data_IF_552577275731
#
_entry.id   IF_552577275731
#
_cell.length_a   1.000
_cell.length_b   1.000
_cell.length_c   1.000
_cell.angle_alpha   90.00
_cell.angle_beta   90.00
_cell.angle_gamma   90.00
#
_symmetry.space_group_name_H-M   'P 1'
#
loop_
_entity.id
_entity.type
_entity.pdbx_description
1 polymer ?
#
# COMPACT_ATOMS: atom_id res chain seq x y z
N UNK A 1 46.98 -47.56 -63.51
CA UNK A 1 46.12 -48.01 -62.08
C UNK A 1 45.45 -47.19 -61.15
N UNK A 2 44.75 -47.14 -61.44
CA UNK A 2 43.55 -46.18 -60.97
C UNK A 2 42.63 -46.50 -59.60
N UNK A 3 42.68 -45.82 -58.25
CA UNK A 3 42.80 -46.46 -57.24
C UNK A 3 41.07 -45.42 -56.90
N UNK A 4 40.26 -45.94 -57.18
CA UNK A 4 38.88 -45.41 -56.79
C UNK A 4 38.75 -45.32 -55.52
N UNK A 5 38.57 -44.50 -54.69
CA UNK A 5 38.20 -44.27 -53.41
C UNK A 5 36.78 -44.22 -53.29
N UNK A 6 36.15 -45.39 -52.80
CA UNK A 6 34.46 -45.61 -52.48
C UNK A 6 34.17 -44.65 -51.42
N UNK A 7 33.95 -43.36 -51.41
CA UNK A 7 33.13 -42.85 -50.54
C UNK A 7 31.75 -43.34 -49.76
N UNK A 8 31.94 -44.31 -48.82
CA UNK A 8 30.80 -44.82 -48.28
C UNK A 8 30.47 -43.97 -46.86
N UNK A 9 29.24 -42.90 -47.84
CA UNK A 9 28.64 -42.12 -46.84
C UNK A 9 27.80 -43.03 -46.20
N UNK A 10 28.20 -43.27 -44.95
CA UNK A 10 27.46 -43.42 -43.59
C UNK A 10 26.28 -42.27 -43.54
N UNK A 11 25.06 -42.89 -43.81
CA UNK A 11 23.67 -42.10 -43.74
C UNK A 11 23.52 -42.40 -41.89
N UNK A 12 24.48 -41.70 -40.72
CA UNK A 12 23.66 -42.28 -39.22
C UNK A 12 21.88 -41.59 -39.58
N UNK A 13 21.56 -43.04 -39.72
CA UNK A 13 20.06 -42.48 -39.52
C UNK A 13 19.84 -42.45 -38.06
N UNK A 14 20.13 -41.17 -37.85
CA UNK A 14 19.60 -40.66 -36.10
C UNK A 14 18.29 -40.98 -36.02
N UNK A 15 18.05 -42.06 -35.36
CA UNK A 15 16.44 -41.94 -34.81
C UNK A 15 16.06 -41.03 -34.46
N UNK A 16 15.64 -40.16 -34.54
CA UNK A 16 14.63 -38.81 -33.91
C UNK A 16 14.03 -39.24 -33.73
N UNK A 17 13.61 -39.22 -32.05
CA UNK A 17 12.24 -39.91 -31.35
C UNK A 17 11.36 -38.22 -31.83
N UNK A 18 10.76 -38.71 -32.80
CA UNK A 18 9.74 -37.95 -32.70
C UNK A 18 8.64 -38.03 -31.57
N UNK A 19 8.04 -37.50 -31.23
CA UNK A 19 6.83 -38.20 -30.08
C UNK A 19 5.97 -38.96 -30.70
N UNK A 20 6.35 -40.29 -30.30
CA UNK A 20 5.54 -40.83 -31.29
C UNK A 20 3.93 -41.08 -30.88
N UNK A 21 3.64 -40.82 -32.30
CA UNK A 21 1.74 -41.56 -32.08
C UNK A 21 1.48 -42.57 -32.46
N UNK A 22 0.63 -43.06 -31.10
CA UNK A 22 -0.16 -44.26 -31.24
C UNK A 22 -0.61 -44.77 -32.66
N UNK A 23 -1.18 -46.13 -32.89
CA UNK A 23 -1.48 -46.69 -34.18
C UNK A 23 -2.94 -45.40 -34.53
N UNK A 24 -3.74 -45.73 -33.22
CA UNK A 24 -4.85 -44.77 -33.12
C UNK A 24 -4.71 -43.50 -33.66
N UNK A 25 -4.15 -42.26 -32.91
CA UNK A 25 -3.75 -41.07 -33.15
C UNK A 25 -3.13 -41.02 -34.24
N UNK A 26 -2.37 -41.56 -35.26
CA UNK A 26 -2.23 -41.51 -36.78
C UNK A 26 -3.57 -41.78 -37.73
N UNK A 27 -4.29 -42.92 -37.39
CA UNK A 27 -5.52 -43.24 -38.18
C UNK A 27 -6.35 -41.83 -38.46
N UNK A 28 -6.38 -41.49 -36.59
CA UNK A 28 -6.90 -40.34 -36.56
C UNK A 28 -5.97 -38.97 -37.61
N UNK A 29 -4.90 -38.46 -37.38
CA UNK A 29 -4.63 -37.45 -38.17
C UNK A 29 -4.59 -37.54 -38.85
N UNK A 30 -4.02 -38.98 -39.73
CA UNK A 30 -4.40 -39.32 -41.75
C UNK A 30 -6.00 -39.01 -42.22
N UNK A 31 -6.84 -38.98 -41.61
CA UNK A 31 -8.36 -38.63 -41.79
C UNK A 31 -8.63 -37.48 -41.86
N UNK A 32 -7.60 -36.33 -40.97
CA UNK A 32 -8.02 -35.29 -40.91
C UNK A 32 -7.68 -34.08 -42.13
N UNK A 33 -8.64 -33.08 -42.55
CA UNK A 33 -7.77 -32.20 -43.07
C UNK A 33 -6.51 -31.34 -42.75
N UNK A 34 -5.66 -30.89 -43.44
CA UNK A 34 -4.64 -29.84 -42.78
C UNK A 34 -5.36 -28.66 -41.54
N UNK A 35 -6.29 -28.16 -42.19
CA UNK A 35 -7.04 -26.82 -41.41
C UNK A 35 -7.28 -27.64 -40.40
N UNK A 36 -8.07 -29.30 -40.30
CA UNK A 36 -8.56 -29.69 -39.03
C UNK A 36 -7.26 -29.71 -38.36
N UNK A 37 -6.40 -30.01 -38.44
CA UNK A 37 -5.21 -30.68 -37.89
C UNK A 37 -4.49 -29.07 -37.52
N UNK A 38 -4.57 -28.16 -37.71
CA UNK A 38 -4.21 -26.69 -37.14
C UNK A 38 -5.12 -26.24 -36.56
N UNK A 39 -6.77 -26.65 -36.36
CA UNK A 39 -7.40 -25.80 -35.41
C UNK A 39 -7.37 -26.93 -34.78
N UNK A 40 -7.01 -28.06 -34.29
CA UNK A 40 -6.67 -29.05 -33.26
C UNK A 40 -5.41 -28.32 -32.47
N UNK A 41 -4.39 -28.30 -33.13
CA UNK A 41 -3.16 -28.20 -32.74
C UNK A 41 -3.90 -26.37 -32.25
N UNK A 42 -3.96 -25.50 -32.71
CA UNK A 42 -4.56 -24.22 -31.72
C UNK A 42 -4.87 -24.61 -30.52
N UNK A 43 -6.09 -25.25 -30.84
CA UNK A 43 -7.23 -25.59 -29.17
C UNK A 43 -6.38 -25.89 -28.52
N UNK A 44 -5.96 -27.23 -28.39
CA UNK A 44 -4.88 -27.69 -27.98
C UNK A 44 -3.77 -26.50 -27.11
N UNK A 45 -3.23 -25.75 -27.83
CA UNK A 45 -2.41 -24.47 -27.23
C UNK A 45 -2.95 -23.59 -26.42
N UNK A 46 -4.29 -23.60 -27.04
CA UNK A 46 -5.23 -22.46 -25.80
C UNK A 46 -5.75 -22.98 -24.88
N UNK A 47 -5.78 -24.25 -24.60
CA UNK A 47 -6.34 -24.90 -23.61
C UNK A 47 -4.70 -25.74 -22.60
N UNK A 48 -3.55 -25.06 -22.90
CA UNK A 48 -2.08 -25.23 -22.03
C UNK A 48 -1.70 -26.68 -22.64
N UNK A 49 -2.70 -27.49 -22.96
CA UNK A 49 -2.31 -29.13 -23.60
C UNK A 49 -0.92 -29.12 -24.64
N UNK A 50 0.04 -28.83 -24.66
CA UNK A 50 1.32 -28.19 -25.30
C UNK A 50 1.51 -29.66 -25.70
N UNK A 51 1.26 -30.59 -25.09
CA UNK A 51 2.06 -32.20 -25.33
C UNK A 51 1.10 -32.48 -26.07
N UNK A 52 -0.49 -32.45 -26.45
CA UNK A 52 -1.02 -32.58 -27.53
C UNK A 52 -1.31 -32.14 -28.78
N UNK A 53 -0.79 -30.47 -28.55
CA UNK A 53 -0.23 -29.38 -29.61
C UNK A 53 0.69 -29.54 -30.43
N UNK A 54 1.40 -30.24 -29.80
CA UNK A 54 2.95 -30.69 -29.87
C UNK A 54 2.96 -31.58 -31.51
N UNK A 55 2.18 -32.68 -30.70
CA UNK A 55 1.92 -33.68 -31.56
C UNK A 55 1.33 -33.65 -32.90
N UNK A 56 -0.23 -32.46 -32.81
CA UNK A 56 -0.43 -31.72 -34.20
C UNK A 56 0.58 -31.76 -34.87
N UNK A 57 1.16 -30.18 -34.66
CA UNK A 57 2.00 -29.58 -34.92
C UNK A 57 3.33 -30.45 -35.94
N UNK A 58 3.91 -31.48 -34.83
CA UNK A 58 5.17 -32.59 -35.56
C UNK A 58 4.00 -33.25 -36.84
N UNK A 59 3.13 -33.91 -36.59
CA UNK A 59 2.71 -34.48 -37.70
C UNK A 59 2.26 -33.49 -38.83
N UNK A 60 1.92 -32.18 -38.57
CA UNK A 60 1.75 -31.51 -39.70
C UNK A 60 3.21 -31.06 -40.60
N UNK A 61 4.36 -30.86 -39.37
CA UNK A 61 5.45 -31.01 -40.20
C UNK A 61 6.20 -32.03 -40.93
N UNK A 62 6.05 -33.29 -40.44
CA UNK A 62 6.64 -33.68 -40.72
C UNK A 62 5.74 -34.52 -42.58
N UNK A 63 4.59 -34.59 -42.71
CA UNK A 63 3.37 -34.46 -43.95
C UNK A 63 3.78 -33.19 -44.73
N UNK A 64 4.11 -31.82 -44.42
CA UNK A 64 3.89 -30.64 -45.53
C UNK A 64 5.71 -29.95 -45.34
N UNK A 65 6.34 -30.19 -44.47
CA UNK A 65 7.62 -30.15 -44.41
C UNK A 65 7.57 -28.39 -44.68
N UNK A 66 6.37 -27.57 -44.18
CA UNK A 66 6.30 -26.10 -44.16
C UNK A 66 6.66 -25.93 -42.64
N UNK A 67 8.12 -25.11 -42.37
CA UNK A 67 8.50 -24.35 -41.56
C UNK A 67 8.24 -23.65 -40.55
N UNK A 68 6.92 -23.26 -40.81
CA UNK A 68 6.06 -22.89 -39.46
C UNK A 68 5.58 -23.57 -38.83
N UNK A 69 4.90 -24.65 -38.94
CA UNK A 69 4.75 -26.04 -37.96
C UNK A 69 6.14 -26.55 -37.29
N UNK A 70 6.82 -26.31 -37.57
CA UNK A 70 7.96 -27.03 -36.71
C UNK A 70 8.81 -25.58 -35.64
N UNK A 71 8.27 -24.41 -36.32
CA UNK A 71 8.45 -23.33 -35.32
C UNK A 71 7.41 -23.64 -33.97
N UNK A 72 5.99 -24.06 -34.73
CA UNK A 72 5.12 -23.91 -33.21
C UNK A 72 5.45 -25.37 -32.26
N UNK A 73 6.05 -26.71 -32.94
CA UNK A 73 6.41 -27.38 -32.73
C UNK A 73 7.60 -27.26 -31.79
N UNK A 74 8.66 -26.54 -32.02
CA UNK A 74 9.44 -26.51 -31.02
C UNK A 74 9.34 -25.43 -30.08
N UNK A 75 8.25 -24.36 -30.18
CA UNK A 75 8.06 -23.68 -29.17
C UNK A 75 7.07 -24.06 -27.77
N UNK A 76 6.23 -25.37 -28.14
CA UNK A 76 5.41 -26.16 -27.61
C UNK A 76 6.41 -26.80 -26.63
N UNK A 77 7.19 -27.72 -27.41
CA UNK A 77 8.42 -28.25 -27.05
C UNK A 77 9.45 -27.63 -25.98
N UNK A 78 9.59 -26.68 -25.81
CA UNK A 78 10.20 -25.59 -24.85
C UNK A 78 9.24 -25.54 -23.07
N UNK A 79 8.22 -26.16 -23.65
CA UNK A 79 6.91 -25.64 -22.32
C UNK A 79 6.97 -26.94 -21.62
N UNK A 80 6.82 -27.93 -22.59
CA UNK A 80 6.64 -29.82 -22.40
C UNK A 80 8.30 -30.22 -21.90
N UNK A 81 9.33 -29.48 -21.90
CA UNK A 81 10.84 -30.15 -21.96
C UNK A 81 10.73 -31.89 -22.43
N UNK A 82 9.99 -31.92 -23.66
CA UNK A 82 9.70 -32.91 -24.86
C UNK A 82 10.81 -32.53 -26.13
N UNK A 83 11.54 -33.34 -26.28
CA UNK A 83 12.47 -33.38 -27.41
C UNK A 83 13.17 -32.08 -27.49
N UNK A 84 14.08 -31.75 -26.64
CA UNK A 84 14.90 -30.35 -27.03
C UNK A 84 15.82 -30.72 -27.44
N UNK A 85 16.73 -32.13 -27.26
CA UNK A 85 17.86 -32.20 -28.10
C UNK A 85 17.87 -32.06 -30.08
N UNK A 86 16.66 -33.05 -30.14
CA UNK A 86 16.23 -32.93 -31.80
C UNK A 86 16.19 -31.27 -32.28
N UNK A 87 15.27 -30.54 -31.19
CA UNK A 87 14.61 -29.64 -31.95
C UNK A 87 15.76 -28.37 -32.18
N UNK A 88 16.69 -28.57 -31.19
CA UNK A 88 18.07 -27.65 -31.12
C UNK A 88 18.74 -28.27 -32.10
N UNK A 89 18.66 -29.73 -32.58
CA UNK A 89 19.41 -29.61 -33.88
C UNK A 89 18.66 -29.16 -35.44
N UNK A 90 17.00 -29.21 -34.76
CA UNK A 90 16.73 -28.34 -36.11
C UNK A 90 16.72 -27.19 -36.29
N UNK A 91 16.75 -26.53 -35.50
CA UNK A 91 16.78 -24.79 -35.30
C UNK A 91 18.38 -24.18 -35.64
N UNK A 92 18.93 -25.57 -35.13
CA UNK A 92 20.88 -25.04 -35.51
C UNK A 92 20.62 -25.12 -36.89
N UNK A 93 20.01 -25.89 -37.86
CA UNK A 93 20.15 -26.14 -39.17
C UNK A 93 19.79 -24.91 -40.05
N UNK A 94 18.20 -24.66 -39.35
CA UNK A 94 17.25 -23.63 -40.05
C UNK A 94 18.33 -21.98 -39.78
N UNK A 95 18.61 -21.83 -38.62
CA UNK A 95 19.92 -20.64 -38.57
C UNK A 95 20.78 -20.98 -39.68
N UNK A 96 21.63 -21.87 -40.10
CA UNK A 96 22.51 -21.96 -41.01
C UNK A 96 21.59 -21.72 -42.46
N UNK A 97 20.90 -22.18 -42.59
CA UNK A 97 20.00 -22.25 -43.59
C UNK A 97 19.79 -20.74 -44.07
N UNK A 98 18.95 -20.03 -42.78
CA UNK A 98 18.38 -19.12 -43.24
C UNK A 98 18.79 -17.98 -42.29
N UNK A 99 19.97 -17.20 -42.06
CA UNK A 99 21.08 -16.62 -41.58
C UNK A 99 19.94 -15.31 -41.21
N UNK A 100 19.69 -15.10 -41.90
CA UNK A 100 18.63 -13.54 -42.05
C UNK A 100 17.37 -13.69 -41.00
N UNK A 101 16.81 -15.39 -40.62
CA UNK A 101 15.81 -14.85 -39.91
C UNK A 101 15.96 -15.57 -38.58
N UNK A 102 15.15 -14.46 -37.74
CA UNK A 102 15.89 -14.45 -36.60
C UNK A 102 14.80 -14.94 -35.54
N UNK A 103 14.06 -15.75 -36.07
CA UNK A 103 13.22 -16.33 -35.60
C UNK A 103 13.93 -17.93 -34.78
N UNK A 104 14.90 -18.95 -35.60
CA UNK A 104 15.46 -19.94 -35.29
C UNK A 104 16.17 -18.99 -33.93
N UNK A 105 17.13 -18.03 -33.73
CA UNK A 105 17.49 -17.63 -33.47
C UNK A 105 16.88 -17.51 -32.01
N UNK A 106 16.41 -16.64 -31.83
CA UNK A 106 15.00 -16.73 -30.68
C UNK A 106 14.83 -18.09 -29.79
N UNK A 107 14.07 -18.71 -30.98
CA UNK A 107 13.65 -20.58 -30.38
C UNK A 107 15.25 -21.30 -29.46
N UNK A 108 16.23 -20.91 -30.32
CA UNK A 108 17.74 -21.74 -29.63
C UNK A 108 18.05 -20.79 -28.82
N UNK A 109 17.97 -19.64 -28.16
CA UNK A 109 17.72 -18.85 -26.59
C UNK A 109 16.81 -19.77 -25.83
N UNK A 110 15.72 -20.12 -26.24
CA UNK A 110 14.78 -20.66 -24.80
C UNK A 110 15.14 -21.80 -24.89
N UNK A 111 15.59 -22.68 -25.97
CA UNK A 111 15.41 -24.47 -26.12
C UNK A 111 16.77 -24.31 -25.01
N UNK A 112 17.92 -23.41 -25.26
CA UNK A 112 19.30 -23.87 -24.91
C UNK A 112 19.12 -23.18 -23.21
N UNK A 113 17.69 -22.70 -22.97
CA UNK A 113 17.76 -22.17 -21.62
C UNK A 113 16.48 -23.53 -20.85
N UNK A 114 15.98 -24.14 -21.90
CA UNK A 114 15.05 -25.37 -21.03
C UNK A 114 15.60 -26.38 -21.11
N UNK A 115 17.17 -26.50 -22.21
CA UNK A 115 17.89 -27.65 -21.97
C UNK A 115 19.04 -27.75 -20.98
N UNK A 116 18.91 -26.53 -20.00
CA UNK A 116 20.09 -26.12 -19.40
C UNK A 116 21.75 -26.08 -19.70
N UNK A 117 21.53 -25.65 -20.96
CA UNK A 117 22.53 -24.96 -21.81
C UNK A 117 23.07 -23.45 -21.84
N UNK A 118 23.09 -23.64 -20.78
CA UNK A 118 23.28 -21.94 -20.49
C UNK A 118 24.16 -21.27 -21.07
N UNK A 119 25.47 -21.70 -21.36
CA UNK A 119 26.85 -20.76 -21.82
C UNK A 119 26.35 -20.73 -23.49
N UNK A 120 25.36 -21.52 -23.91
CA UNK A 120 25.16 -21.56 -25.26
C UNK A 120 23.65 -20.54 -25.41
N UNK A 121 22.92 -20.41 -24.65
CA UNK A 121 22.36 -19.52 -24.54
C UNK A 121 22.18 -18.12 -24.58
N UNK A 122 23.41 -17.93 -23.48
CA UNK A 122 23.76 -16.99 -23.51
C UNK A 122 24.90 -16.58 -24.64
N UNK A 123 25.65 -17.06 -25.43
CA UNK A 123 26.07 -17.07 -27.40
C UNK A 123 25.21 -16.74 -28.01
N UNK A 124 24.78 -17.60 -27.72
CA UNK A 124 22.84 -17.15 -28.99
C UNK A 124 22.45 -16.19 -28.52
N UNK A 125 22.06 -15.73 -27.34
CA UNK A 125 21.55 -14.48 -26.94
C UNK A 125 22.34 -12.91 -27.52
N UNK A 126 23.63 -12.93 -27.13
CA UNK A 126 24.22 -12.30 -28.24
C UNK A 126 24.89 -12.25 -29.42
N UNK A 127 24.78 -13.05 -30.51
CA UNK A 127 24.93 -13.25 -31.55
C UNK A 127 23.18 -12.65 -32.16
N UNK A 128 21.99 -12.59 -31.66
CA UNK A 128 20.64 -12.52 -32.13
C UNK A 128 20.65 -10.97 -31.95
N UNK A 129 21.36 -10.07 -30.59
CA UNK A 129 21.51 -8.94 -30.94
C UNK A 129 22.55 -8.32 -31.47
N UNK A 130 23.41 -8.87 -32.48
CA UNK A 130 24.05 -8.13 -33.50
C UNK A 130 23.27 -8.03 -34.46
N UNK A 131 21.91 -8.70 -34.69
CA UNK A 131 21.26 -8.71 -36.10
C UNK A 131 20.01 -7.89 -35.38
N UNK A 132 19.62 -7.64 -34.38
CA UNK A 132 18.00 -6.99 -33.82
C UNK A 132 18.66 -6.21 -32.33
N UNK A 133 18.25 -5.28 -32.65
CA UNK A 133 18.26 -4.12 -31.32
C UNK A 133 17.12 -3.66 -31.02
N UNK A 134 15.81 -4.18 -31.50
CA UNK A 134 14.15 -3.59 -31.15
C UNK A 134 13.96 -4.06 -29.81
N UNK A 135 13.17 -3.06 -29.23
CA UNK A 135 12.70 -3.37 -28.11
C UNK A 135 12.17 -4.92 -27.13
N UNK A 136 11.29 -6.03 -28.53
CA UNK A 136 11.57 -6.83 -28.25
C UNK A 136 12.36 -8.09 -27.79
N UNK A 137 13.24 -7.60 -28.69
CA UNK A 137 14.87 -9.03 -28.76
C UNK A 137 15.70 -8.28 -27.29
N UNK A 138 15.64 -7.02 -26.84
CA UNK A 138 16.39 -6.71 -25.78
C UNK A 138 15.23 -6.80 -24.68
N UNK A 139 14.16 -6.67 -24.51
CA UNK A 139 13.49 -7.33 -23.60
C UNK A 139 13.88 -9.13 -22.99
N UNK A 140 13.94 -9.75 -24.37
CA UNK A 140 13.45 -11.08 -24.22
C UNK A 140 15.52 -11.30 -24.16
N UNK A 141 16.24 -11.10 -24.43
CA UNK A 141 17.46 -11.22 -24.04
C UNK A 141 18.00 -10.69 -22.64
N UNK A 142 16.97 -9.72 -22.07
CA UNK A 142 17.24 -9.40 -20.69
C UNK A 142 16.64 -10.36 -19.70
N UNK A 143 15.77 -11.17 -20.25
CA UNK A 143 14.71 -12.24 -19.66
C UNK A 143 15.79 -13.33 -19.67
N UNK A 144 16.81 -14.22 -20.35
CA UNK A 144 17.92 -14.99 -20.17
C UNK A 144 19.02 -14.26 -19.06
N UNK A 145 19.68 -12.96 -18.84
CA UNK A 145 20.58 -12.69 -18.14
C UNK A 145 19.82 -12.35 -16.90
N UNK A 146 18.71 -11.69 -16.39
CA UNK A 146 17.64 -12.24 -15.11
C UNK A 146 17.66 -13.38 -14.66
N UNK A 147 17.61 -14.83 -15.53
CA UNK A 147 17.55 -15.98 -14.84
C UNK A 147 18.66 -16.47 -14.51
N UNK A 148 20.00 -16.60 -15.43
CA UNK A 148 21.30 -16.15 -15.08
C UNK A 148 21.67 -15.45 -14.40
N UNK A 149 21.27 -15.03 -13.17
CA UNK A 149 21.28 -13.55 -12.19
C UNK A 149 22.51 -12.98 -12.58
N UNK A 150 22.71 -12.46 -14.09
CA UNK A 150 23.45 -11.01 -14.56
C UNK A 150 22.64 -10.30 -13.98
N UNK A 151 22.11 -9.65 -13.18
CA UNK A 151 20.42 -8.41 -13.48
C UNK A 151 21.20 -7.01 -13.58
N UNK A 152 22.59 -7.00 -13.56
CA UNK A 152 23.43 -5.89 -14.11
C UNK A 152 23.18 -5.76 -15.50
N UNK A 153 24.18 -6.45 -16.37
CA UNK A 153 23.47 -6.64 -17.69
C UNK A 153 22.33 -7.01 -18.32
N UNK A 154 21.34 -6.99 -17.72
CA UNK A 154 19.65 -7.25 -18.17
C UNK A 154 19.11 -5.88 -17.76
N UNK A 155 19.81 -5.22 -16.92
CA UNK A 155 19.18 -3.47 -16.80
C UNK A 155 19.98 -3.07 -17.49
N UNK A 156 20.95 -3.22 -17.84
CA UNK A 156 21.34 -2.28 -18.89
C UNK A 156 20.86 -2.45 -20.44
N UNK A 157 20.15 -3.83 -20.77
CA UNK A 157 19.59 -4.28 -22.04
C UNK A 157 18.36 -3.28 -22.32
N UNK A 158 17.70 -3.53 -20.62
CA UNK A 158 16.34 -2.77 -20.79
C UNK A 158 16.23 -1.15 -20.51
N UNK A 159 17.69 -0.97 -20.02
CA UNK A 159 17.41 0.96 -20.17
C UNK A 159 17.74 1.26 -21.48
N UNK A 160 18.26 -0.09 -22.49
CA UNK A 160 18.54 0.59 -24.02
C UNK A 160 17.38 0.59 -24.89
N UNK A 161 16.22 -0.71 -24.48
CA UNK A 161 15.23 -0.77 -24.62
C UNK A 161 14.04 0.36 -24.58
N UNK A 162 14.27 0.94 -22.85
CA UNK A 162 13.52 1.93 -22.51
C UNK A 162 13.67 3.45 -23.13
N UNK A 163 15.14 3.32 -23.86
CA UNK A 163 15.34 4.79 -24.37
C UNK A 163 14.91 4.64 -26.05
N UNK A 164 14.20 4.10 -26.24
CA UNK A 164 13.67 3.99 -27.46
C UNK A 164 12.45 4.15 -27.71
N UNK A 165 11.27 3.99 -26.68
CA UNK A 165 10.02 4.58 -26.45
C UNK A 165 9.29 4.72 -25.10
N UNK A 166 10.08 5.26 -24.10
CA UNK A 166 10.30 5.19 -22.70
C UNK A 166 8.64 4.59 -22.25
N UNK A 167 8.53 3.20 -22.54
CA UNK A 167 7.36 2.47 -22.09
C UNK A 167 7.12 2.50 -20.86
N UNK A 168 6.46 2.79 -19.86
CA UNK A 168 6.33 2.40 -18.82
C UNK A 168 6.20 1.16 -18.07
N UNK A 169 6.17 -0.06 -18.41
CA UNK A 169 6.21 -1.21 -17.95
C UNK A 169 7.51 -1.55 -18.21
N UNK A 170 8.35 -1.01 -19.13
CA UNK A 170 9.86 -1.57 -18.70
C UNK A 170 10.71 -0.30 -18.01
N UNK A 171 10.08 0.89 -17.51
CA UNK A 171 10.77 1.45 -16.09
C UNK A 171 10.07 0.79 -15.02
N UNK A 172 8.93 0.22 -14.92
CA UNK A 172 8.89 -0.32 -13.60
C UNK A 172 9.38 -1.83 -13.60
N UNK A 173 9.72 -2.70 -14.64
CA UNK A 173 10.39 -3.86 -14.62
C UNK A 173 11.87 -3.42 -13.99
N UNK A 174 12.52 -2.41 -14.68
CA UNK A 174 14.32 -2.20 -14.16
C UNK A 174 13.56 -1.74 -12.98
N UNK A 175 12.61 -1.31 -12.19
CA UNK A 175 12.26 -0.72 -10.76
C UNK A 175 12.41 -1.94 -10.02
N UNK A 176 11.93 -2.63 -10.74
CA UNK A 176 11.48 -4.55 -9.74
C UNK A 176 12.82 -5.49 -9.67
N UNK A 177 13.25 -5.31 -10.50
CA UNK A 177 15.11 -5.55 -10.48
C UNK A 177 15.45 -4.92 -9.24
N UNK A 178 15.65 -3.46 -9.42
CA UNK A 178 16.51 -2.73 -8.51
C UNK A 178 16.61 -2.79 -6.99
N UNK A 179 14.72 -2.83 -6.64
CA UNK A 179 14.39 -2.96 -5.46
C UNK A 179 14.90 -4.29 -4.83
N UNK A 180 14.81 -5.65 -6.03
CA UNK A 180 15.44 -6.87 -5.23
C UNK A 180 17.11 -6.77 -5.02
N UNK A 181 17.34 -5.93 -5.41
CA UNK A 181 18.99 -5.40 -5.29
C UNK A 181 18.90 -4.22 -4.09
N UNK A 182 18.33 -4.27 -3.61
CA UNK A 182 18.10 -2.74 -2.26
C UNK A 182 18.87 -1.45 -2.72
N UNK A 183 18.40 -1.57 -4.17
CA UNK A 183 18.17 0.09 -4.84
C UNK A 183 17.62 1.17 -4.48
N UNK A 184 17.02 1.29 -3.61
CA UNK A 184 15.68 1.82 -3.59
C UNK A 184 15.83 3.16 -3.89
N UNK A 185 16.67 3.99 -3.46
CA UNK A 185 17.10 5.28 -3.89
C UNK A 185 16.89 5.49 -5.59
N UNK A 186 17.52 4.76 -6.46
CA UNK A 186 17.98 4.73 -7.39
C UNK A 186 16.50 4.21 -8.29
N UNK A 187 15.39 3.46 -7.83
CA UNK A 187 14.24 2.95 -8.01
C UNK A 187 13.71 4.57 -7.66
N UNK A 188 13.29 4.97 -7.24
CA UNK A 188 12.73 6.17 -6.54
C UNK A 188 13.40 7.35 -7.86
N UNK A 189 14.43 7.50 -8.01
CA UNK A 189 14.68 8.78 -9.02
C UNK A 189 14.57 8.00 -10.45
N UNK A 190 14.30 6.73 -10.92
CA UNK A 190 13.83 6.55 -12.09
C UNK A 190 12.57 6.53 -12.22
N UNK A 191 11.29 6.42 -11.44
CA UNK A 191 10.28 6.74 -11.37
C UNK A 191 9.65 8.28 -11.58
N UNK A 192 10.65 8.67 -10.81
CA UNK A 192 10.13 10.17 -10.76
C UNK A 192 10.46 11.06 -12.00
N UNK A 193 11.75 10.32 -12.87
CA UNK A 193 12.13 10.43 -13.69
C UNK A 193 11.20 10.70 -14.57
N UNK A 194 10.59 9.33 -15.10
CA UNK A 194 9.68 8.79 -15.87
C UNK A 194 8.42 10.04 -16.13
N UNK A 195 8.15 9.70 -14.31
CA UNK A 195 6.64 10.91 -14.30
C UNK A 195 6.61 12.48 -14.73
N UNK A 196 8.01 12.73 -14.60
CA UNK A 196 8.08 13.99 -15.04
C UNK A 196 8.30 14.38 -16.42
N UNK A 197 8.49 13.28 -17.56
CA UNK A 197 8.87 12.95 -18.54
C UNK A 197 7.35 13.10 -19.16
N UNK A 198 6.58 12.53 -18.37
CA UNK A 198 5.44 12.46 -18.90
C UNK A 198 3.91 13.68 -18.21
N UNK A 199 4.57 14.33 -17.91
CA UNK A 199 4.39 15.63 -16.93
C UNK A 199 3.27 15.25 -15.88
N UNK A 200 3.03 14.36 -15.10
CA UNK A 200 2.52 13.44 -13.93
C UNK A 200 1.25 12.40 -14.77
N UNK A 201 1.26 12.24 -16.12
CA UNK A 201 0.60 11.66 -16.55
C UNK A 201 0.72 9.93 -16.78
N UNK A 202 0.81 9.37 -15.30
CA UNK A 202 1.01 7.83 -15.42
C UNK A 202 0.35 6.72 -15.23
N UNK A 203 0.66 5.13 -14.94
CA UNK A 203 -1.01 4.72 -13.97
C UNK A 203 -0.40 4.78 -12.61
N UNK A 204 -1.99 4.12 -11.92
CA UNK A 204 -1.93 3.98 -11.21
C UNK A 204 -0.54 3.24 -10.20
N UNK A 205 -0.27 2.52 -11.25
CA UNK A 205 0.81 1.29 -10.25
C UNK A 205 1.99 1.97 -10.15
N UNK A 206 2.54 2.60 -11.25
CA UNK A 206 3.54 3.72 -11.12
C UNK A 206 3.21 4.46 -9.61
N UNK A 207 2.49 5.08 -9.22
CA UNK A 207 2.10 6.24 -8.21
C UNK A 207 2.11 4.96 -7.04
N UNK A 208 1.15 3.95 -7.30
CA UNK A 208 2.01 2.87 -6.08
C UNK A 208 3.05 2.54 -6.15
N UNK A 209 3.77 1.87 -6.59
CA UNK A 209 5.37 2.15 -6.37
C UNK A 209 6.62 2.85 -5.65
N UNK A 210 5.48 4.00 -6.01
CA UNK A 210 6.46 5.04 -5.44
C UNK A 210 5.90 5.30 -3.97
N UNK A 211 4.67 5.05 -3.83
CA UNK A 211 3.70 4.97 -2.40
C UNK A 211 4.82 3.88 -1.56
N UNK A 212 5.20 2.41 -2.12
CA UNK A 212 5.76 1.74 -1.52
C UNK A 212 7.34 1.98 -1.21
N UNK A 213 7.70 2.38 -2.38
CA UNK A 213 9.50 2.91 -2.39
C UNK A 213 9.40 4.27 -1.46
N UNK A 214 8.36 5.17 -1.04
CA UNK A 214 8.67 6.39 -0.12
C UNK A 214 8.18 5.92 0.92
N UNK A 215 7.17 4.67 1.49
CA UNK A 215 7.35 3.73 3.06
C UNK A 215 8.68 3.09 3.32
N UNK A 216 9.22 2.78 2.39
CA UNK A 216 10.23 2.00 2.69
C UNK A 216 11.98 2.86 3.14
N UNK A 217 11.53 3.69 2.76
CA UNK A 217 12.68 4.71 3.37
C UNK A 217 12.29 5.32 4.54
N UNK A 218 11.28 5.98 5.05
CA UNK A 218 10.36 6.51 5.66
C UNK A 218 10.11 8.33 4.93
N UNK A 219 10.33 7.86 3.92
CA UNK A 219 10.48 9.57 3.13
C UNK A 219 8.69 10.03 3.51
N UNK A 220 8.09 10.31 4.57
CA UNK A 220 7.14 10.22 4.66
C UNK A 220 5.88 11.56 4.31
N UNK A 221 6.86 12.32 3.80
CA UNK A 221 6.75 14.21 2.91
C UNK A 221 6.21 13.43 1.90
N UNK A 222 7.07 13.04 0.60
CA UNK A 222 7.01 12.37 -0.44
C UNK A 222 5.61 11.25 -0.33
N UNK A 223 5.85 10.75 0.71
CA UNK A 223 4.46 9.63 0.00
C UNK A 223 3.10 10.23 0.71
N UNK A 224 3.15 11.26 1.46
CA UNK A 224 1.90 12.24 1.35
C UNK A 224 1.70 12.21 0.13
N UNK A 225 2.66 13.41 -0.69
CA UNK A 225 2.39 14.03 -1.51
C UNK A 225 1.59 12.86 -2.85
N UNK A 226 2.36 11.34 -2.78
CA UNK A 226 2.13 10.89 -3.66
C UNK A 226 0.35 9.93 -3.39
N UNK A 227 0.35 9.67 -2.32
CA UNK A 227 -1.14 9.11 -1.99
C UNK A 227 -2.04 10.17 -2.03
N UNK A 228 -1.38 11.23 -2.00
CA UNK A 228 -3.07 13.01 -2.27
C UNK A 228 -2.94 12.48 -3.54
N UNK A 229 -2.35 12.30 -4.54
CA UNK A 229 -2.40 12.21 -5.90
C UNK A 229 -3.13 10.76 -6.34
N UNK A 230 -2.51 9.61 -5.67
CA UNK A 230 -3.62 8.54 -6.13
C UNK A 230 -4.70 9.17 -5.99
N UNK A 231 -5.28 9.38 -4.54
CA UNK A 231 -6.78 9.65 -4.10
C UNK A 231 -7.54 10.45 -4.98
N UNK A 232 -6.75 11.55 -5.33
CA UNK A 232 -7.02 12.53 -6.30
C UNK A 232 -7.52 12.29 -7.98
N UNK A 233 -6.49 11.94 -8.00
CA UNK A 233 -6.34 11.12 -10.05
C UNK A 233 -6.43 10.26 -10.28
N UNK A 234 -6.41 9.39 -9.53
CA UNK A 234 -7.03 7.52 -9.95
C UNK A 234 -7.84 6.95 -8.84
N UNK A 235 -7.80 6.91 -7.56
CA UNK A 235 -8.91 6.82 -6.66
C UNK A 235 -8.96 6.64 -5.69
N UNK A 236 -10.20 7.28 -5.79
CA UNK A 236 -11.05 7.90 -4.78
C UNK A 236 -11.46 7.15 -3.77
N UNK A 237 -10.94 5.90 -3.14
CA UNK A 237 -11.41 4.96 -2.58
C UNK A 237 -11.62 5.45 -0.33
N UNK A 238 -12.08 5.65 0.12
CA UNK A 238 -12.29 5.02 1.91
C UNK A 238 -10.94 5.01 1.88
N UNK A 239 -10.82 3.90 1.92
CA UNK A 239 -9.49 3.34 2.38
C UNK A 239 -8.19 4.33 1.89
N UNK A 240 -8.00 4.55 0.91
CA UNK A 240 -6.86 6.27 0.45
C UNK A 240 -7.19 7.10 1.23
N UNK A 241 -8.70 7.77 1.51
CA UNK A 241 -8.73 8.35 2.03
C UNK A 241 -8.09 8.53 3.60
N UNK A 242 -8.43 7.78 4.39
CA UNK A 242 -8.33 7.24 5.83
C UNK A 242 -6.93 7.03 5.87
N UNK A 243 -5.85 6.30 4.81
CA UNK A 243 -4.67 6.29 5.06
C UNK A 243 -3.30 7.35 4.87
N UNK A 244 -4.89 8.68 3.92
CA UNK A 244 -4.01 9.95 3.65
C UNK A 244 -4.08 11.13 4.78
N UNK A 245 -4.96 10.92 5.38
CA UNK A 245 -5.34 11.36 6.88
C UNK A 245 -4.49 11.08 8.24
N UNK A 246 -4.44 9.29 8.11
CA UNK A 246 -3.58 9.28 9.01
C UNK A 246 -2.07 9.67 9.23
N UNK A 247 -1.58 9.61 7.65
CA UNK A 247 0.12 10.51 7.03
C UNK A 247 0.13 11.58 7.69
N UNK A 248 -1.24 12.82 7.32
CA UNK A 248 -0.96 13.98 7.49
C UNK A 248 -0.84 13.87 9.82
N UNK A 249 -2.04 13.21 9.77
CA UNK A 249 -1.75 13.09 11.51
C UNK A 249 -0.52 12.89 11.88
N UNK A 250 -0.19 11.96 11.77
CA UNK A 250 1.29 11.04 12.04
C UNK A 250 2.45 12.02 11.91
N UNK A 251 2.78 12.93 10.55
CA UNK A 251 3.10 14.22 10.56
C UNK A 251 3.09 15.54 10.95
N UNK A 252 1.83 15.89 11.67
CA UNK A 252 1.29 16.63 12.98
C UNK A 252 0.99 17.93 11.43
N UNK A 253 1.06 17.24 10.24
CA UNK A 253 0.36 18.15 9.42
C UNK A 253 -1.21 18.46 9.43
N UNK A 254 -1.70 19.14 10.49
CA UNK A 254 -3.20 19.11 10.74
C UNK A 254 -4.03 20.05 9.99
N UNK A 255 -3.35 21.23 9.60
CA UNK A 255 -3.84 22.19 8.87
C UNK A 255 -4.15 21.50 7.38
N UNK A 256 -3.40 20.37 6.81
CA UNK A 256 -3.27 19.95 5.34
C UNK A 256 -4.23 18.46 5.69
N UNK A 257 -4.61 18.09 6.38
CA UNK A 257 -5.60 16.67 7.32
C UNK A 257 -6.73 17.57 7.13
N UNK A 258 -6.95 18.74 7.51
CA UNK A 258 -8.45 19.62 7.68
C UNK A 258 -8.93 20.12 6.36
N UNK A 259 -7.58 20.36 5.72
CA UNK A 259 -8.04 21.15 4.46
C UNK A 259 -8.64 19.99 3.21
N UNK A 260 -7.74 18.44 3.25
CA UNK A 260 -8.03 17.62 2.89
C UNK A 260 -9.76 17.01 3.06
N UNK A 261 -10.00 16.44 4.26
CA UNK A 261 -11.56 16.06 5.23
C UNK A 261 -12.54 17.22 4.78
N UNK A 262 -12.24 18.35 4.83
CA UNK A 262 -13.07 19.60 4.24
C UNK A 262 -13.30 19.67 2.71
N UNK A 263 -12.29 18.92 1.85
CA UNK A 263 -12.81 19.05 0.69
C UNK A 263 -13.29 17.90 0.33
N UNK A 264 -12.84 16.75 0.77
CA UNK A 264 -12.96 15.17 0.50
C UNK A 264 -13.35 14.28 1.17
N UNK A 265 -13.62 15.11 2.25
CA UNK A 265 -14.37 14.35 3.71
C UNK A 265 -16.39 13.65 3.21
N UNK A 266 -16.37 12.74 3.94
CA UNK A 266 -18.14 12.74 3.85
C UNK A 266 -18.53 13.12 5.18
N UNK A 267 -20.12 13.07 5.20
CA UNK A 267 -20.79 13.80 6.62
C UNK A 267 -21.49 12.27 7.70
N UNK A 268 -20.00 11.22 7.39
CA UNK A 268 -20.21 10.63 8.17
C UNK A 268 -19.53 10.56 9.12
N UNK A 269 -20.01 10.32 10.45
CA UNK A 269 -19.81 10.41 11.95
C UNK A 269 -18.45 10.67 12.39
N UNK A 270 -18.00 8.99 12.07
CA UNK A 270 -16.26 9.09 11.96
C UNK A 270 -15.07 10.31 11.29
N UNK A 271 -15.53 10.79 9.86
CA UNK A 271 -15.13 11.62 9.60
C UNK A 271 -15.17 13.05 10.31
N UNK A 272 -16.37 12.98 10.98
CA UNK A 272 -16.62 14.12 11.93
C UNK A 272 -16.00 14.50 13.18
N UNK A 273 -15.93 13.32 13.08
CA UNK A 273 -15.54 13.37 14.92
C UNK A 273 -13.72 13.48 14.68
N UNK A 274 -13.04 12.89 13.56
CA UNK A 274 -11.90 13.14 12.90
C UNK A 274 -11.16 14.62 12.83
N UNK A 275 -12.42 15.39 12.33
CA UNK A 275 -12.41 16.62 11.87
C UNK A 275 -12.31 17.83 13.36
N UNK A 276 -13.64 16.86 13.81
CA UNK A 276 -13.45 17.70 15.61
C UNK A 276 -12.27 17.62 16.20
N UNK A 277 -11.41 16.22 16.37
CA UNK A 277 -10.19 16.17 16.73
C UNK A 277 -8.88 16.94 16.17
N UNK A 278 -8.84 17.88 14.84
CA UNK A 278 -8.29 17.99 14.64
C UNK A 278 -8.26 19.79 14.75
N UNK A 279 -9.56 19.97 14.22
CA UNK A 279 -9.94 21.46 14.71
C UNK A 279 -9.72 21.85 16.17
N UNK A 280 -9.30 20.72 17.10
CA UNK A 280 -8.80 20.65 18.53
C UNK A 280 -7.23 20.98 18.89
N UNK A 281 -6.45 20.43 18.16
CA UNK A 281 -5.63 20.10 17.69
C UNK A 281 -4.84 21.86 17.50
N UNK A 282 -5.55 22.14 16.39
CA UNK A 282 -5.19 23.51 15.63
C UNK A 282 -6.07 24.75 16.49
N UNK A 283 -6.32 24.76 18.22
CA UNK A 283 -7.14 25.51 18.21
C UNK A 283 -8.02 26.37 17.69
N UNK A 284 -8.67 26.10 16.99
CA UNK A 284 -10.15 26.26 16.07
C UNK A 284 -11.41 26.00 16.93
N UNK A 285 -11.53 26.54 18.23
CA UNK A 285 -12.33 26.05 18.85
C UNK A 285 -14.19 26.03 18.34
N UNK A 286 -13.97 27.52 17.38
CA UNK A 286 -15.45 27.76 16.76
C UNK A 286 -15.91 26.86 15.95
N UNK A 287 -15.18 26.77 15.42
CA UNK A 287 -15.08 24.91 14.00
C UNK A 287 -15.03 24.09 14.84
N UNK A 288 -14.40 23.45 15.96
CA UNK A 288 -15.22 22.25 16.29
C UNK A 288 -16.18 22.59 17.04
N UNK A 289 -16.48 23.44 17.57
CA UNK A 289 -17.98 23.62 18.00
C UNK A 289 -19.28 23.34 17.01
N UNK A 290 -19.01 23.99 15.73
CA UNK A 290 -20.04 23.41 14.76
C UNK A 290 -19.82 22.16 14.52
N UNK A 291 -18.72 21.44 14.52
CA UNK A 291 -18.60 20.35 14.04
C UNK A 291 -19.45 18.83 15.41
N UNK A 292 -19.41 19.30 16.91
CA UNK A 292 -20.00 18.89 17.45
C UNK A 292 -21.13 18.89 17.49
N UNK A 293 -21.78 20.39 17.19
CA UNK A 293 -22.99 20.05 16.56
C UNK A 293 -23.37 19.42 15.85
N UNK A 294 -23.05 18.90 15.04
CA UNK A 294 -23.49 18.39 13.73
C UNK A 294 -23.61 17.11 14.00
N UNK A 295 -22.42 16.45 15.08
CA UNK A 295 -22.50 15.39 15.25
C UNK A 295 -23.30 14.98 16.29
N UNK A 296 -23.81 15.69 16.74
CA UNK A 296 -24.72 15.70 18.18
C UNK A 296 -26.14 15.43 17.40
N UNK A 297 -25.97 16.53 16.42
CA UNK A 297 -27.71 16.24 15.38
C UNK A 297 -27.75 15.03 14.77
N UNK A 298 -26.36 14.16 14.26
CA UNK A 298 -27.14 12.86 13.86
C UNK A 298 -26.64 11.89 15.19
N UNK A 299 -26.24 11.77 16.20
CA UNK A 299 -26.23 11.12 16.87
C UNK A 299 -27.15 11.03 18.13
N UNK A 300 -27.80 12.04 18.78
CA UNK A 300 -28.06 12.32 19.68
C UNK A 300 -27.19 12.20 20.79
N UNK A 301 -26.14 11.99 20.47
CA UNK A 301 -25.48 11.40 21.97
C UNK A 301 -25.19 12.58 22.88
N UNK A 302 -25.36 12.15 24.23
CA UNK A 302 -25.17 13.69 25.47
C UNK A 302 -23.96 14.22 25.36
N UNK A 303 -23.08 13.16 25.29
CA UNK A 303 -21.88 13.25 25.17
C UNK A 303 -20.87 14.83 24.64
N UNK A 304 -21.93 14.94 23.40
CA UNK A 304 -21.40 16.21 22.43
C UNK A 304 -21.80 17.24 23.22
N UNK A 305 -23.05 16.95 23.75
CA UNK A 305 -23.47 18.50 24.93
C UNK A 305 -22.48 18.43 25.82
N UNK A 306 -21.81 18.33 26.60
CA UNK A 306 -20.61 18.29 27.14
C UNK A 306 -19.25 18.18 26.83
N UNK A 307 -19.03 18.06 25.59
CA UNK A 307 -18.17 18.86 24.47
C UNK A 307 -18.34 20.15 24.17
N UNK A 308 -19.48 20.76 23.75
CA UNK A 308 -19.88 21.51 23.42
C UNK A 308 -19.96 22.78 24.59
N UNK A 309 -20.15 22.16 26.06
CA UNK A 309 -19.73 22.74 26.95
C UNK A 309 -18.28 22.97 27.32
N UNK A 310 -17.13 22.56 27.10
CA UNK A 310 -16.44 22.60 27.52
C UNK A 310 -15.47 23.65 26.44
N UNK A 311 -16.16 23.45 25.00
CA UNK A 311 -15.17 24.58 23.84
C UNK A 311 -15.99 25.78 24.24
N UNK A 312 -17.70 26.25 24.66
CA UNK A 312 -17.80 27.05 25.36
C UNK A 312 -17.00 28.07 26.77
N UNK A 313 -16.59 27.09 27.37
CA UNK A 313 -16.11 27.61 28.46
C UNK A 313 -14.56 27.75 28.13
N UNK A 314 -13.98 27.30 27.46
CA UNK A 314 -12.52 27.59 26.87
C UNK A 314 -12.53 28.98 25.99
N UNK A 315 -13.82 29.66 25.73
CA UNK A 315 -13.83 30.66 24.97
C UNK A 315 -14.29 32.04 25.62
N UNK A 316 -14.77 31.90 27.18
CA UNK A 316 -15.73 32.66 27.84
C UNK A 316 -14.84 33.38 28.70
N UNK A 317 -13.89 33.51 28.44
CA UNK A 317 -12.82 34.49 29.40
C UNK A 317 -13.68 35.14 30.27
N UNK A 318 -14.40 34.98 30.68
CA UNK A 318 -15.42 35.41 32.01
C UNK A 318 -16.78 36.30 31.55
N UNK A 319 -16.97 35.72 30.31
CA UNK A 319 -18.09 36.32 29.49
C UNK A 319 -19.17 35.35 30.04
N UNK A 320 -19.93 36.52 30.90
CA UNK A 320 -21.64 35.81 31.92
C UNK A 320 -22.87 34.45 30.56
N UNK A 321 -22.59 35.28 29.39
CA UNK A 321 -23.74 34.65 28.36
C UNK A 321 -22.73 33.54 28.22
N UNK A 322 -21.41 33.28 28.26
CA UNK A 322 -20.96 32.17 27.68
C UNK A 322 -21.07 31.45 28.75
N UNK A 323 -20.46 31.71 30.06
CA UNK A 323 -21.05 30.47 31.22
C UNK A 323 -22.02 30.19 31.16
N UNK A 324 -23.09 30.97 31.08
CA UNK A 324 -24.86 30.40 31.37
C UNK A 324 -24.84 29.49 29.98
N UNK A 325 -24.57 29.65 28.79
CA UNK A 325 -24.68 28.97 27.80
C UNK A 325 -23.74 27.51 28.15
N UNK A 326 -22.93 27.15 28.57
CA UNK A 326 -21.62 26.31 29.14
C UNK A 326 -22.87 25.56 30.14
N UNK A 327 -23.36 26.49 31.36
CA UNK A 327 -24.23 25.30 32.32
C UNK A 327 -25.49 24.62 31.64
N UNK A 328 -25.83 25.65 30.39
CA UNK A 328 -27.27 24.77 29.91
C UNK A 328 -27.05 23.95 28.72
N UNK A 329 -25.67 23.54 28.53
CA UNK A 329 -24.89 22.61 27.93
C UNK A 329 -24.95 20.94 29.06
N UNK A 330 -24.24 21.28 29.48
CA UNK A 330 -23.78 20.41 31.05
C UNK A 330 -25.52 19.87 31.36
N UNK A 331 -26.11 20.90 32.32
CA UNK A 331 -27.64 20.37 32.86
C UNK A 331 -28.06 19.42 31.70
N UNK A 332 -27.96 19.93 30.57
CA UNK A 332 -28.96 19.25 29.05
C UNK A 332 -28.53 17.67 29.57
N UNK A 333 -26.98 18.05 29.06
CA UNK A 333 -26.62 16.68 28.83
C UNK A 333 -26.30 15.32 30.12
N UNK A 334 -26.18 15.91 31.54
CA UNK A 334 -26.71 15.36 32.66
C UNK A 334 -28.03 14.53 32.85
N UNK A 335 -29.19 15.52 32.49
CA UNK A 335 -30.58 15.01 32.34
C UNK A 335 -30.62 14.52 31.39
N UNK A 336 -29.98 13.85 30.31
CA UNK A 336 -30.14 12.79 29.29
C UNK A 336 -29.15 11.63 29.70
N UNK A 337 -28.64 12.04 30.67
CA UNK A 337 -27.65 10.58 31.01
C UNK A 337 -26.39 10.55 31.06
N UNK A 338 -25.65 11.91 31.03
CA UNK A 338 -24.08 11.66 31.03
C UNK A 338 -23.57 11.57 32.50
N UNK A 339 -22.76 10.57 32.52
CA UNK A 339 -22.47 9.75 33.65
C UNK A 339 -20.95 9.56 33.84
N UNK A 340 -20.26 10.29 33.04
CA UNK A 340 -18.60 10.05 32.47
C UNK A 340 -17.63 11.09 34.04
N UNK A 341 -17.09 10.49 34.23
CA UNK A 341 -16.35 11.30 35.52
C UNK A 341 -15.25 12.36 35.21
N UNK A 342 -15.63 12.47 33.48
CA UNK A 342 -14.46 13.53 33.60
C UNK A 342 -15.21 14.92 32.97
N UNK A 343 -16.78 14.54 32.63
CA UNK A 343 -17.56 15.31 32.20
C UNK A 343 -18.27 15.88 33.69
N UNK A 344 -18.39 15.09 34.98
CA UNK A 344 -18.55 15.54 36.40
C UNK A 344 -18.24 16.04 36.34
N UNK A 345 -16.54 15.78 36.62
CA UNK A 345 -15.59 16.54 37.54
C UNK A 345 -15.35 17.87 36.53
N UNK A 346 -14.97 18.17 35.14
CA UNK A 346 -14.85 19.41 34.80
C UNK A 346 -16.15 20.21 35.14
N UNK A 347 -17.49 19.83 34.91
CA UNK A 347 -18.54 20.85 35.31
C UNK A 347 -18.99 21.40 36.79
N UNK A 348 -18.06 20.22 37.51
CA UNK A 348 -18.40 20.15 39.41
C UNK A 348 -17.47 21.26 39.54
N UNK A 349 -15.84 21.08 39.24
CA UNK A 349 -14.52 22.23 39.00
C UNK A 349 -14.69 23.29 38.66
N UNK A 350 -15.68 23.90 37.44
CA UNK A 350 -15.92 24.88 36.87
C UNK A 350 -16.96 25.82 37.87
N UNK A 351 -18.22 25.02 38.39
CA UNK A 351 -19.01 25.16 39.31
C UNK A 351 -18.45 26.23 40.68
N UNK A 352 -17.85 25.25 40.98
CA UNK A 352 -16.83 25.34 42.32
C UNK A 352 -15.90 26.50 41.94
N UNK A 353 -14.81 26.59 41.35
CA UNK A 353 -13.72 27.73 40.70
C UNK A 353 -14.46 29.13 40.48
N UNK A 354 -15.32 28.90 39.75
CA UNK A 354 -16.14 30.45 39.42
C UNK A 354 -17.17 30.72 40.16
N UNK A 355 -17.25 30.26 41.63
CA UNK A 355 -18.52 30.36 42.71
C UNK A 355 -19.70 30.22 42.26
N UNK A 356 -20.20 29.97 41.32
CA UNK A 356 -21.78 29.75 40.37
C UNK A 356 -22.49 28.49 41.59
N UNK A 357 -22.13 27.52 42.02
CA UNK A 357 -22.87 26.88 42.55
C UNK A 357 -21.73 25.63 43.71
N UNK A 358 -21.37 25.98 44.55
CA UNK A 358 -20.19 25.10 45.26
C UNK A 358 -21.11 23.34 45.72
N UNK A 359 -22.30 23.82 46.19
CA UNK A 359 -23.23 22.53 46.52
C UNK A 359 -23.33 21.59 45.11
N UNK A 360 -23.87 22.07 44.25
CA UNK A 360 -24.04 21.21 43.01
C UNK A 360 -22.64 20.44 42.51
N UNK A 361 -21.63 21.81 42.01
CA UNK A 361 -19.85 20.78 41.85
C UNK A 361 -19.54 20.42 42.82
N UNK A 362 -19.84 20.32 44.63
CA UNK A 362 -19.30 19.39 45.17
C UNK A 362 -19.45 18.06 44.78
N UNK A 363 -21.45 17.96 44.69
CA UNK A 363 -22.10 16.91 44.50
C UNK A 363 -21.43 15.75 43.51
N UNK A 364 -21.43 17.02 42.09
CA UNK A 364 -20.95 16.12 40.93
C UNK A 364 -19.44 15.36 41.11
N UNK A 365 -18.40 16.39 41.78
CA UNK A 365 -17.02 15.77 41.55
C UNK A 365 -17.45 14.87 42.78
N UNK A 366 -18.09 14.67 43.72
CA UNK A 366 -18.45 12.82 44.41
C UNK A 366 -18.89 12.17 43.76
N UNK A 367 -19.51 12.43 42.38
CA UNK A 367 -20.16 11.41 41.53
C UNK A 367 -18.76 11.06 40.56
N UNK A 368 -18.20 11.98 39.88
CA UNK A 368 -17.25 11.66 39.73
C UNK A 368 -16.06 10.85 40.48
N UNK A 369 -15.85 10.81 41.54
CA UNK A 369 -14.97 9.90 42.95
C UNK A 369 -15.78 8.72 42.84
N UNK A 370 -17.09 8.53 42.68
CA UNK A 370 -17.67 7.43 43.14
C UNK A 370 -16.93 6.30 41.85
N UNK A 371 -16.84 6.84 40.31
CA UNK A 371 -16.15 5.96 39.28
C UNK A 371 -14.75 5.90 39.55
N UNK A 372 -13.98 6.80 40.01
CA UNK A 372 -12.76 7.28 40.23
C UNK A 372 -12.16 7.81 41.52
N UNK A 373 -11.96 6.67 42.53
CA UNK A 373 -12.30 7.05 43.95
C UNK A 373 -10.60 7.78 44.28
N UNK A 374 -9.69 7.30 43.20
CA UNK A 374 -8.52 7.81 43.96
C UNK A 374 -7.49 8.34 42.67
N UNK A 375 -8.62 9.54 41.66
CA UNK A 375 -8.15 10.58 40.94
C UNK A 375 -7.75 11.70 41.30
N UNK A 376 -6.31 12.05 41.39
CA UNK A 376 -5.98 13.19 42.11
C UNK A 376 -6.16 14.73 41.60
N UNK A 377 -7.09 14.38 40.28
CA UNK A 377 -7.38 15.97 40.26
C UNK A 377 -9.04 15.80 40.57
N UNK A 378 -9.73 14.82 40.63
CA UNK A 378 -11.05 14.93 41.13
C UNK A 378 -11.18 15.27 42.75
N UNK A 379 -10.09 14.27 43.64
CA UNK A 379 -9.62 14.77 44.63
C UNK A 379 -9.46 16.36 45.06
N UNK A 380 -8.53 16.81 44.19
CA UNK A 380 -8.29 18.06 44.29
C UNK A 380 -9.33 18.79 43.62
N UNK A 381 -10.17 18.84 43.25
CA UNK A 381 -11.05 19.55 42.57
C UNK A 381 -12.70 19.48 44.24
N UNK A 382 -12.60 18.64 44.75
CA UNK A 382 -13.20 18.44 46.07
C UNK A 382 -12.70 18.77 47.17
N UNK A 383 -11.76 19.29 47.02
CA UNK A 383 -11.05 19.80 48.56
C UNK A 383 -11.00 21.17 48.11
N UNK A 384 -11.28 22.01 46.95
CA UNK A 384 -11.13 22.98 46.71
C UNK A 384 -12.41 23.49 46.55
N UNK A 385 -13.45 22.68 46.34
CA UNK A 385 -14.88 22.72 47.21
C UNK A 385 -14.97 23.02 48.06
N UNK A 386 -14.42 21.97 49.50
CA UNK A 386 -14.56 21.98 50.76
C UNK A 386 -13.93 23.56 51.14
N UNK A 387 -12.87 24.06 50.52
CA UNK A 387 -12.10 25.39 50.86
C UNK A 387 -13.16 26.39 50.81
N UNK A 388 -13.74 26.92 49.31
CA UNK A 388 -14.39 27.82 48.72
C UNK A 388 -15.68 27.27 50.25
N UNK A 389 -16.15 26.44 50.48
CA UNK A 389 -17.12 26.65 51.56
C UNK A 389 -16.62 26.85 52.91
N UNK A 390 -15.16 27.14 53.14
CA UNK A 390 -14.92 27.80 54.29
C UNK A 390 -14.59 26.16 55.28
N UNK A 391 -14.61 24.94 54.81
CA UNK A 391 -14.83 24.12 55.68
C UNK A 391 -13.50 22.89 55.36
N UNK A 392 -12.22 23.86 56.06
CA UNK A 392 -10.77 24.26 55.87
C UNK A 392 -10.49 22.91 56.40
N UNK A 393 -10.86 21.95 57.20
CA UNK A 393 -10.43 20.76 57.87
C UNK A 393 -11.19 19.80 56.92
N UNK A 394 -11.88 20.01 56.42
CA UNK A 394 -12.42 18.75 55.60
C UNK A 394 -11.63 18.74 53.67
N UNK A 395 -10.97 20.14 53.53
CA UNK A 395 -10.60 20.01 52.31
C UNK A 395 -8.83 19.70 52.81
N UNK A 396 -8.61 20.31 53.92
CA UNK A 396 -6.79 19.63 54.41
C UNK A 396 -6.91 17.89 54.19
N UNK A 397 -8.05 17.32 55.05
CA UNK A 397 -8.04 16.30 54.91
C UNK A 397 -7.96 15.07 53.67
N UNK A 398 -9.21 15.78 52.80
CA UNK A 398 -9.29 15.25 51.45
C UNK A 398 -7.86 15.54 50.37
N UNK A 399 -7.38 16.36 50.34
CA UNK A 399 -6.11 16.79 50.16
C UNK A 399 -4.79 16.11 50.60
N UNK A 400 -4.62 15.50 51.76
CA UNK A 400 -3.46 15.00 52.61
C UNK A 400 -4.01 13.24 51.95
N UNK A 401 -4.95 12.68 51.47
CA UNK A 401 -5.10 11.58 50.56
C UNK A 401 -5.02 11.42 49.56
N UNK A 402 -4.14 13.10 48.61
CA UNK A 402 -3.45 13.10 47.57
C UNK A 402 -2.25 12.50 47.66
N UNK A 403 -1.57 13.41 48.51
CA UNK A 403 -0.16 13.36 49.23
C UNK A 403 0.02 11.78 49.67
N UNK A 404 -0.82 11.21 50.27
CA UNK A 404 -0.63 9.69 50.48
C UNK A 404 -0.38 8.64 49.40
N UNK A 405 -1.49 9.09 48.05
CA UNK A 405 -1.17 8.16 47.23
C UNK A 405 -0.04 8.56 46.10
N UNK A 406 -0.34 9.64 45.70
CA UNK A 406 1.12 10.47 44.95
C UNK A 406 2.10 11.02 45.62
N UNK A 407 2.52 11.61 46.49
CA UNK A 407 3.37 12.18 46.69
C UNK A 407 4.18 13.19 46.64
N UNK A 408 4.27 12.93 45.35
CA UNK A 408 5.15 14.52 44.45
C UNK A 408 4.06 15.07 43.55
N UNK A 409 3.41 16.08 43.88
CA UNK A 409 1.88 17.01 42.92
C UNK A 409 2.59 17.69 42.18
N UNK A 410 1.79 17.96 40.85
CA UNK A 410 1.58 18.92 40.08
C UNK A 410 1.48 20.59 40.47
N UNK A 411 2.24 21.45 39.92
CA UNK A 411 2.02 22.97 40.02
C UNK A 411 0.79 23.32 40.26
N UNK A 412 -0.48 23.08 39.69
CA UNK A 412 -1.36 23.38 39.40
C UNK A 412 -2.40 22.84 40.97
N UNK A 413 -2.10 21.64 41.42
CA UNK A 413 -2.43 21.14 42.66
C UNK A 413 -1.62 21.72 43.66
N UNK A 414 -0.53 21.91 43.83
CA UNK A 414 0.28 22.75 44.94
C UNK A 414 0.04 24.50 45.28
N UNK A 415 -0.58 24.92 44.10
CA UNK A 415 -1.11 26.03 44.37
C UNK A 415 -2.51 26.13 45.55
N UNK A 416 -3.55 25.09 44.97
CA UNK A 416 -4.84 24.77 45.82
C UNK A 416 -4.02 24.27 47.72
N UNK A 417 -3.29 23.77 47.35
CA UNK A 417 -2.49 22.63 48.91
C UNK A 417 -2.32 24.31 50.01
N UNK A 418 -1.02 25.16 49.67
CA UNK A 418 -1.32 25.99 49.99
C UNK A 418 -2.34 27.04 50.37
N UNK A 419 -3.53 27.57 49.63
CA UNK A 419 -4.36 28.06 50.19
C UNK A 419 -5.13 27.06 51.19
N UNK A 420 -5.37 26.17 50.89
CA UNK A 420 -6.33 25.10 52.18
C UNK A 420 -4.76 25.12 53.29
N UNK A 421 -3.72 25.07 53.53
CA UNK A 421 -3.01 25.02 54.52
C UNK A 421 -3.32 26.18 55.06
N UNK A 422 -3.14 27.51 54.69
CA UNK A 422 -3.47 29.03 55.55
C UNK A 422 -4.53 28.89 56.04
N UNK A 423 -5.54 28.25 55.68
CA UNK A 423 -7.13 28.13 56.15
C UNK A 423 -6.93 27.21 57.17
N UNK A 424 -6.16 26.43 57.45
CA UNK A 424 -6.43 25.39 58.32
C UNK A 424 -5.78 25.85 59.88
N UNK A 425 -4.92 27.07 59.55
CA UNK A 425 -4.54 27.89 60.65
C UNK A 425 -5.23 28.64 61.81
N UNK A 426 -6.55 28.75 60.89
CA UNK A 426 -7.49 30.10 61.13
C UNK A 426 -8.40 29.35 61.80
N UNK A 427 -8.80 28.12 61.62
CA UNK A 427 -9.63 27.64 62.39
C UNK A 427 -9.21 26.64 63.66
#
# INVERSE_FOLDING_TARGET
MSSYKIIILWFLSINIFAIELSKYEREQFNSMSEDGLIVSAIFYEYNEDYISSQKYYSYLYNKTLKDEYLYHEVANSISTHIDLDRNIVAMENMKDRYPDNLKPKRLLVSLYMSNEEYYKSKSMSNQLLEYSQSVNDLEFVANTYLYLQERDYAIKLLDKAYNKNFDENIILRIVSILVSDNKIKESIKRLETHRIMYNNSVSSDLIKSLINLYASIDDSKNLAKVYRELYISYEPTIEHRENMIEIYITLNMFNDAIEFLETYGDDEVSSLETLYGLYKKVNSTNKALDIASKIYDKQKSPKWLAEMGILIFETSKNDKVKIDKMKDYFERALKLGVNDSLYLNFYGYTLIDLDLDLDRGISLVKQALEVQPNNAYYLDSLAWGYYKKNQCKKAYNTFQKIISLYGKLEDDINQHLKKIEDCKELD
#
